data_IF_403860663924
#
_entry.id   IF_403860663924
#
_cell.length_a   1.000
_cell.length_b   1.000
_cell.length_c   1.000
_cell.angle_alpha   90.00
_cell.angle_beta   90.00
_cell.angle_gamma   90.00
#
_symmetry.space_group_name_H-M   'P 1'
#
loop_
_entity.id
_entity.type
_entity.pdbx_description
1 polymer ?
#
# COMPACT_ATOMS: atom_id res chain seq x y z
N UNK A 1 9.84 -10.08 15.75
CA UNK A 1 9.14 -11.28 15.75
C UNK A 1 9.39 -12.70 16.78
N UNK A 2 9.00 -13.45 16.99
CA UNK A 2 8.81 -14.74 17.72
C UNK A 2 10.04 -15.27 17.00
N UNK A 3 11.08 -15.54 17.71
CA UNK A 3 11.93 -16.85 17.55
C UNK A 3 11.47 -17.67 17.20
N UNK A 4 10.51 -18.48 17.74
CA UNK A 4 9.91 -19.60 17.20
C UNK A 4 9.47 -19.73 15.76
N UNK A 5 9.08 -18.38 15.32
CA UNK A 5 7.97 -18.57 13.97
C UNK A 5 9.17 -18.22 12.95
N UNK A 6 10.47 -17.90 13.12
CA UNK A 6 11.27 -17.67 12.30
C UNK A 6 12.05 -19.03 12.04
N UNK A 7 12.29 -19.84 12.92
CA UNK A 7 12.53 -21.49 13.02
C UNK A 7 11.65 -22.29 12.53
N UNK A 8 10.23 -21.99 12.71
CA UNK A 8 9.57 -22.95 11.91
C UNK A 8 9.71 -22.49 10.02
N UNK A 9 10.18 -21.15 9.94
CA UNK A 9 9.53 -20.98 8.20
C UNK A 9 10.91 -21.55 7.93
N UNK A 10 12.02 -21.62 8.57
CA UNK A 10 13.57 -22.10 8.05
C UNK A 10 13.41 -23.40 7.56
N UNK A 11 12.88 -24.05 9.07
CA UNK A 11 12.28 -26.28 8.72
C UNK A 11 11.71 -26.57 7.66
N UNK A 12 10.69 -25.34 7.26
CA UNK A 12 9.77 -25.73 6.35
C UNK A 12 10.07 -25.62 4.97
N UNK A 13 11.05 -24.59 4.76
CA UNK A 13 11.93 -24.15 3.59
C UNK A 13 12.72 -25.14 3.30
N UNK A 14 13.72 -25.39 4.17
CA UNK A 14 14.48 -26.71 4.10
C UNK A 14 14.06 -28.18 3.75
N UNK A 15 12.33 -28.41 4.54
CA UNK A 15 11.72 -29.74 3.61
C UNK A 15 11.30 -29.55 2.52
N UNK A 16 10.99 -28.24 1.79
CA UNK A 16 10.42 -28.63 0.72
C UNK A 16 12.00 -28.13 -0.59
N UNK A 17 13.14 -27.63 -0.13
CA UNK A 17 14.07 -27.04 -0.66
C UNK A 17 14.03 -25.91 -1.37
N UNK A 18 13.04 -25.14 -0.73
CA UNK A 18 12.92 -23.73 -1.28
C UNK A 18 13.70 -22.41 -0.57
N UNK A 19 13.98 -21.67 -1.07
CA UNK A 19 14.84 -20.60 -0.50
C UNK A 19 14.10 -20.23 0.25
N UNK A 20 14.52 -19.29 1.85
CA UNK A 20 13.71 -18.44 2.53
C UNK A 20 13.07 -17.32 1.53
N UNK A 21 11.92 -16.84 2.62
CA UNK A 21 10.79 -16.06 1.85
C UNK A 21 11.64 -14.68 2.04
N UNK A 22 11.85 -13.85 1.32
CA UNK A 22 12.46 -12.30 0.90
C UNK A 22 12.30 -11.60 2.02
N UNK A 23 11.01 -11.89 2.78
CA UNK A 23 10.36 -11.02 4.13
C UNK A 23 11.02 -11.61 5.54
N UNK A 24 12.27 -12.17 5.24
CA UNK A 24 13.14 -12.91 6.19
C UNK A 24 14.68 -12.05 6.09
N UNK A 25 14.84 -11.88 4.63
CA UNK A 25 16.59 -10.91 3.74
C UNK A 25 16.69 -9.78 5.47
N UNK A 26 17.95 -9.81 5.57
CA UNK A 26 18.33 -8.56 6.58
C UNK A 26 17.66 -6.87 6.26
N UNK A 27 17.74 -7.07 4.97
CA UNK A 27 17.18 -5.64 4.15
C UNK A 27 15.90 -5.75 3.98
N UNK A 28 14.76 -6.61 4.28
CA UNK A 28 13.65 -6.80 3.93
C UNK A 28 13.14 -5.25 4.05
N UNK A 29 12.06 -4.40 3.71
CA UNK A 29 11.09 -3.12 4.01
C UNK A 29 10.81 -3.81 5.49
N UNK A 30 10.90 -3.71 6.73
CA UNK A 30 10.68 -3.39 7.78
C UNK A 30 9.74 -2.57 8.28
N UNK A 31 8.45 -2.73 8.91
CA UNK A 31 7.92 -1.61 9.05
C UNK A 31 8.77 -1.12 10.57
N UNK A 32 9.09 -0.49 10.61
CA UNK A 32 9.75 0.26 12.49
C UNK A 32 8.39 1.43 12.49
N UNK A 33 7.95 1.04 13.99
CA UNK A 33 7.02 1.98 14.25
C UNK A 33 7.32 3.16 15.37
N UNK A 34 8.76 3.25 14.85
CA UNK A 34 9.78 4.56 15.60
C UNK A 34 10.15 5.83 14.88
N UNK A 35 10.29 5.26 13.48
CA UNK A 35 10.35 6.36 12.44
C UNK A 35 8.78 7.29 12.27
N UNK A 36 9.34 8.36 12.20
CA UNK A 36 8.25 8.88 11.17
C UNK A 36 7.26 8.36 10.13
N UNK A 37 5.86 7.89 10.22
CA UNK A 37 5.25 7.28 9.55
C UNK A 37 5.65 7.30 8.16
N UNK A 38 6.49 6.72 7.73
CA UNK A 38 6.73 6.97 6.14
C UNK A 38 5.77 6.51 5.24
N UNK A 39 5.62 7.85 4.64
CA UNK A 39 4.50 7.29 3.91
C UNK A 39 4.75 6.68 2.58
N UNK A 40 4.17 5.72 2.36
CA UNK A 40 4.29 4.58 1.23
C UNK A 40 3.80 4.74 0.07
N UNK A 41 4.23 5.50 -0.68
CA UNK A 41 3.20 6.06 -2.10
C UNK A 41 3.09 4.51 -2.89
N UNK A 42 2.39 4.36 -2.99
CA UNK A 42 2.20 2.65 -3.33
C UNK A 42 1.14 2.83 -5.29
N UNK A 43 2.20 2.76 -6.17
CA UNK A 43 1.40 3.15 -8.03
C UNK A 43 0.81 1.31 -7.86
N UNK A 44 -0.35 1.28 -8.32
CA UNK A 44 -0.99 0.34 -8.78
C UNK A 44 -0.91 0.24 -10.49
N UNK A 45 -0.28 0.11 -11.49
CA UNK A 45 0.06 -0.41 -12.82
C UNK A 45 -0.81 -1.42 -13.65
N UNK A 46 -1.37 -1.38 -14.34
CA UNK A 46 -2.11 -1.86 -15.24
C UNK A 46 -2.55 -1.40 -16.58
N UNK A 47 -3.20 -3.06 -17.60
CA UNK A 47 -4.28 -2.53 -18.55
C UNK A 47 -5.68 -1.91 -18.16
N UNK A 48 -6.31 -1.56 -18.74
CA UNK A 48 -7.58 -0.87 -18.93
C UNK A 48 -8.61 -2.12 -18.48
N UNK A 49 -9.89 -1.74 -17.49
CA UNK A 49 -10.51 -2.85 -16.74
C UNK A 49 -9.82 -4.16 -16.24
N UNK A 50 -8.66 -3.94 -15.59
CA UNK A 50 -8.00 -5.05 -15.37
C UNK A 50 -8.40 -5.56 -13.63
N UNK A 51 -9.44 -4.62 -13.04
CA UNK A 51 -9.74 -4.71 -11.82
C UNK A 51 -8.99 -3.57 -10.56
N UNK A 52 -8.16 -3.09 -10.85
CA UNK A 52 -7.52 -2.08 -10.21
C UNK A 52 -8.08 -1.43 -9.31
N UNK A 53 -9.78 -0.87 -9.89
CA UNK A 53 -10.23 0.10 -8.73
C UNK A 53 -10.95 -1.18 -7.93
N UNK A 54 -10.94 -2.05 -8.08
CA UNK A 54 -11.77 -3.33 -7.38
C UNK A 54 -10.77 -3.69 -6.33
N UNK A 55 -9.63 -3.66 -6.99
CA UNK A 55 -9.29 -4.21 -5.93
C UNK A 55 -8.80 -2.94 -4.41
N UNK A 56 -8.39 -1.87 -4.99
CA UNK A 56 -8.72 -0.86 -4.20
C UNK A 56 -9.67 -0.39 -3.16
N UNK A 57 -10.35 -0.85 -3.36
CA UNK A 57 -12.04 -0.85 -2.97
C UNK A 57 -11.66 -1.86 -2.43
N UNK A 58 -11.37 -3.05 -2.12
CA UNK A 58 -11.42 -3.89 -1.49
C UNK A 58 -10.75 -4.04 -0.57
N UNK A 59 -9.67 -3.52 -0.65
CA UNK A 59 -8.54 -3.04 0.49
C UNK A 59 -9.40 -2.20 1.55
N UNK A 60 -9.73 -1.32 1.23
CA UNK A 60 -10.43 0.12 1.99
C UNK A 60 -11.75 -0.23 2.81
N UNK A 61 -12.11 -1.65 1.97
CA UNK A 61 -13.47 -2.25 2.22
C UNK A 61 -14.68 -0.54 2.16
N UNK A 62 -14.02 0.30 1.17
CA UNK A 62 -15.54 1.25 0.56
C UNK A 62 -15.10 1.24 -0.52
N UNK A 63 -16.00 2.02 -1.12
CA UNK A 63 -16.26 2.16 -2.49
C UNK A 63 -15.21 3.40 -2.80
N UNK A 64 -14.16 3.58 -3.11
CA UNK A 64 -13.46 4.95 -2.90
C UNK A 64 -12.99 5.27 -4.55
N UNK A 65 -12.78 4.75 -5.57
CA UNK A 65 -12.57 4.43 -6.93
C UNK A 65 -13.45 4.70 -7.31
N UNK A 66 -14.29 4.99 -8.32
CA UNK A 66 -15.18 4.71 -9.27
C UNK A 66 -14.31 4.13 -10.90
N UNK A 67 -15.81 3.59 -11.00
CA UNK A 67 -15.14 2.08 -12.52
C UNK A 67 -15.83 3.52 -13.46
N UNK A 68 -15.11 4.39 -14.03
CA UNK A 68 -15.28 5.44 -15.34
C UNK A 68 -14.64 4.86 -16.35
N UNK A 69 -16.42 3.92 -17.04
CA UNK A 69 -16.50 3.30 -18.30
C UNK A 69 -15.63 4.30 -19.16
N UNK A 70 -15.54 5.54 -19.37
CA UNK A 70 -14.97 6.55 -20.76
C UNK A 70 -14.84 7.77 -20.05
N UNK A 71 -13.54 7.75 -20.05
CA UNK A 71 -12.53 8.93 -19.83
C UNK A 71 -10.96 8.93 -19.91
N UNK A 72 -10.28 9.51 -20.09
CA UNK A 72 -8.97 9.64 -20.13
C UNK A 72 -8.37 9.16 -18.47
N UNK A 73 -8.84 7.64 -18.07
CA UNK A 73 -8.21 7.30 -17.31
C UNK A 73 -8.41 8.17 -15.77
N UNK A 74 -7.33 7.96 -14.51
CA UNK A 74 -8.27 8.88 -12.61
C UNK A 74 -7.10 10.19 -13.08
N UNK A 75 -8.00 11.03 -13.39
CA UNK A 75 -7.77 12.65 -13.62
C UNK A 75 -7.10 13.15 -12.66
N UNK A 76 -7.84 12.53 -11.07
CA UNK A 76 -7.74 13.29 -9.81
C UNK A 76 -7.06 11.75 -8.87
N UNK A 77 -5.56 12.03 -8.18
CA UNK A 77 -4.78 11.42 -7.18
C UNK A 77 -6.29 10.69 -5.62
N UNK A 78 -6.44 9.86 -5.75
CA UNK A 78 -6.69 9.21 -4.67
C UNK A 78 -6.01 8.94 -2.99
N UNK A 79 -5.91 9.45 -2.37
CA UNK A 79 -4.85 9.09 -1.36
C UNK A 79 -5.55 8.97 -0.37
N UNK A 80 -5.67 7.27 -0.26
CA UNK A 80 -6.28 6.64 0.86
C UNK A 80 -4.73 6.71 2.24
N UNK A 81 -5.05 7.30 3.65
CA UNK A 81 -4.57 7.03 4.71
C UNK A 81 -4.72 7.06 5.58
N UNK A 82 -4.28 6.61 7.02
CA UNK A 82 -4.67 7.22 8.50
C UNK A 82 -5.22 8.52 9.03
N UNK A 83 -5.93 9.13 9.63
CA UNK A 83 -5.88 10.20 10.23
C UNK A 83 -4.87 11.11 10.23
N UNK A 84 -4.02 10.27 11.44
CA UNK A 84 -3.08 10.95 11.65
C UNK A 84 -1.88 11.44 10.57
N UNK A 85 -2.04 10.76 9.15
CA UNK A 85 -1.29 11.13 8.52
C UNK A 85 -1.86 11.99 7.04
N UNK A 86 -2.55 12.37 7.38
CA UNK A 86 -3.29 13.34 6.48
C UNK A 86 -2.87 14.52 5.97
N UNK A 87 -2.57 15.04 7.72
CA UNK A 87 -1.47 16.64 7.70
C UNK A 87 -0.07 16.76 6.83
N UNK A 88 -0.14 15.22 6.79
CA UNK A 88 1.87 15.16 6.40
C UNK A 88 1.59 14.66 4.95
N UNK A 89 0.73 13.78 4.53
CA UNK A 89 0.28 13.21 3.13
C UNK A 89 -0.11 14.97 2.42
N UNK A 90 -1.00 15.66 2.97
CA UNK A 90 -1.18 16.59 2.45
C UNK A 90 -0.22 17.59 1.80
N UNK A 91 0.53 18.13 2.48
CA UNK A 91 1.87 18.52 2.02
C UNK A 91 2.93 17.58 0.83
N UNK A 92 2.98 16.84 0.86
CA UNK A 92 3.48 15.93 -0.14
C UNK A 92 2.50 15.96 -1.20
N UNK A 93 1.45 15.83 -1.24
CA UNK A 93 0.53 16.07 -2.66
C UNK A 93 0.70 17.09 -3.05
N UNK A 94 0.50 18.17 -2.08
CA UNK A 94 0.73 19.68 -2.89
C UNK A 94 2.13 19.83 -3.72
N UNK A 95 3.33 19.36 -3.24
CA UNK A 95 4.46 19.53 -3.76
C UNK A 95 4.01 18.42 -5.50
N UNK A 96 3.88 17.37 -5.20
CA UNK A 96 3.81 16.36 -6.21
C UNK A 96 2.27 16.52 -7.60
N UNK A 97 1.46 16.61 -7.01
CA UNK A 97 0.34 17.11 -7.25
C UNK A 97 -0.79 17.94 -7.27
N UNK A 98 -0.43 19.52 -7.45
CA UNK A 98 -1.14 20.40 -6.83
C UNK A 98 -2.32 20.45 -7.10
N UNK A 99 -3.04 20.44 -6.58
CA UNK A 99 -5.31 20.67 -7.13
C UNK A 99 -5.19 19.63 -7.54
N UNK A 100 -4.63 18.15 -8.03
CA UNK A 100 -5.20 17.03 -8.37
C UNK A 100 -5.13 16.09 -7.58
N UNK A 101 -5.71 16.34 -6.27
CA UNK A 101 -5.57 14.80 -5.20
C UNK A 101 -7.48 15.44 -4.12
N UNK A 102 -7.38 13.87 -3.83
CA UNK A 102 -8.08 14.05 -2.46
C UNK A 102 -7.84 12.90 -1.88
N UNK A 103 -7.96 13.65 -0.74
CA UNK A 103 -7.59 12.51 0.67
C UNK A 103 -8.72 12.03 1.37
N UNK A 104 -8.80 10.37 1.49
CA UNK A 104 -9.74 10.02 1.93
C UNK A 104 -9.11 8.92 3.21
N UNK A 105 -9.27 10.12 4.67
CA UNK A 105 -8.94 9.24 5.61
C UNK A 105 -9.84 8.41 6.19
N UNK A 106 -8.95 7.25 6.90
CA UNK A 106 -10.03 6.61 7.71
C UNK A 106 -9.14 6.18 9.14
N UNK A 107 -9.98 5.62 9.85
CA UNK A 107 -10.17 5.27 11.55
C UNK A 107 -9.78 3.76 11.25
N UNK A 108 -8.74 3.44 11.78
CA UNK A 108 -8.89 2.08 12.03
C UNK A 108 -8.46 2.06 13.83
#
# INVERSE_FOLDING_TARGET
>A
MSSELQTLVEDASAMIGAAPPALLDANAPIFQPNESPAIYLVGLIGGKEVGKSSLINALVGESISEQTDSGPGTEQAIAYAHHSASAELKRLLDFIVPNQYRIVPHNV
#
